data_IF_693336768586
#
_entry.id   IF_693336768586
#
_cell.length_a   1.000
_cell.length_b   1.000
_cell.length_c   1.000
_cell.angle_alpha   90.00
_cell.angle_beta   90.00
_cell.angle_gamma   90.00
#
_symmetry.space_group_name_H-M   'P 1'
#
loop_
_entity.id
_entity.type
_entity.pdbx_description
1 polymer ?
#
# COMPACT_ATOMS: atom_id res chain seq x y z
N UNK A 1 -9.36 28.53 35.83
CA UNK A 1 -9.98 27.69 36.45
C UNK A 1 -8.75 26.55 36.50
N UNK A 2 -8.89 26.12 37.64
CA UNK A 2 -7.93 24.67 37.65
C UNK A 2 -8.14 23.84 36.70
N UNK A 3 -7.15 23.43 36.04
CA UNK A 3 -6.97 22.29 35.15
C UNK A 3 -7.93 20.87 35.63
N UNK A 4 -7.80 20.86 37.48
CA UNK A 4 -8.16 19.26 37.67
C UNK A 4 -9.68 19.94 38.33
N UNK A 5 -10.33 21.14 38.00
CA UNK A 5 -11.40 21.24 38.36
C UNK A 5 -12.13 20.98 36.79
N UNK A 6 -11.35 21.36 35.98
CA UNK A 6 -12.15 21.17 34.60
C UNK A 6 -12.23 19.50 34.27
N UNK A 7 -10.91 18.84 34.42
CA UNK A 7 -10.73 17.62 34.37
C UNK A 7 -12.35 16.89 35.51
N UNK A 8 -12.58 17.08 35.81
CA UNK A 8 -13.87 16.52 37.50
C UNK A 8 -14.91 16.74 36.45
N UNK A 9 -15.26 17.82 36.61
CA UNK A 9 -16.56 18.04 35.44
C UNK A 9 -16.75 17.42 34.14
N UNK A 10 -15.44 17.07 33.31
CA UNK A 10 -15.25 16.74 32.19
C UNK A 10 -15.63 15.26 32.61
N UNK A 11 -15.11 14.43 33.37
CA UNK A 11 -15.19 13.19 33.63
C UNK A 11 -16.78 12.89 33.94
N UNK A 12 -17.56 13.80 35.15
CA UNK A 12 -18.80 13.70 34.76
C UNK A 12 -19.38 13.38 34.09
N UNK A 13 -19.45 14.45 33.02
CA UNK A 13 -20.15 14.02 31.85
C UNK A 13 -20.04 13.00 30.99
N UNK A 14 -18.51 11.98 30.88
CA UNK A 14 -17.98 10.96 30.56
C UNK A 14 -19.18 9.97 31.10
N UNK A 15 -19.41 9.91 32.72
CA UNK A 15 -20.08 9.20 33.51
C UNK A 15 -21.89 9.43 33.03
N UNK A 16 -22.13 10.29 32.77
CA UNK A 16 -23.58 11.10 32.69
C UNK A 16 -24.17 10.78 31.15
N UNK A 17 -23.47 10.45 30.60
CA UNK A 17 -23.41 10.02 29.32
C UNK A 17 -24.13 8.11 29.23
N UNK A 18 -25.33 8.62 28.62
CA UNK A 18 -26.99 7.89 28.45
C UNK A 18 -26.45 6.87 26.96
N UNK A 19 -26.04 7.71 25.63
CA UNK A 19 -25.98 7.87 24.32
C UNK A 19 -24.35 7.60 23.66
N UNK A 20 -24.71 7.10 22.16
CA UNK A 20 -23.85 7.35 21.93
C UNK A 20 -23.19 8.83 21.47
N UNK A 21 -24.05 9.81 21.11
CA UNK A 21 -23.68 10.94 20.41
C UNK A 21 -22.85 11.93 22.11
N UNK A 22 -23.69 11.61 22.91
CA UNK A 22 -23.38 11.92 24.43
C UNK A 22 -22.08 11.88 24.91
N UNK A 23 -21.78 10.21 24.35
CA UNK A 23 -20.60 9.54 24.88
C UNK A 23 -19.58 10.39 23.96
N UNK A 24 -19.66 10.24 22.80
CA UNK A 24 -18.89 11.32 22.01
C UNK A 24 -18.63 12.49 22.51
N UNK A 25 -19.54 13.29 22.32
CA UNK A 25 -19.10 14.48 22.86
C UNK A 25 -18.42 14.47 24.05
N UNK A 26 -18.58 14.00 25.50
CA UNK A 26 -17.78 13.81 26.40
C UNK A 26 -16.54 13.40 26.18
N UNK A 27 -15.89 12.14 25.57
CA UNK A 27 -14.77 11.82 25.31
C UNK A 27 -13.95 12.37 24.35
N UNK A 28 -14.62 13.34 23.26
CA UNK A 28 -14.11 14.66 22.06
C UNK A 28 -14.18 15.72 23.08
N UNK A 29 -13.96 15.92 24.24
CA UNK A 29 -14.03 17.32 24.76
C UNK A 29 -12.43 17.47 25.19
N UNK A 30 -11.80 18.63 24.62
CA UNK A 30 -10.33 18.84 25.04
C UNK A 30 -9.93 18.84 26.69
N UNK A 31 -11.13 19.36 27.32
CA UNK A 31 -11.00 19.67 29.06
C UNK A 31 -10.75 18.27 29.48
N UNK A 32 -11.41 16.76 29.02
CA UNK A 32 -10.88 15.50 29.47
C UNK A 32 -9.24 15.56 29.63
N UNK A 33 -8.68 15.53 28.35
CA UNK A 33 -7.23 15.52 28.12
C UNK A 33 -7.04 14.27 27.39
N UNK A 34 -7.93 13.85 27.10
CA UNK A 34 -7.73 12.47 26.49
C UNK A 34 -6.35 12.93 25.19
N UNK A 35 -5.60 11.40 24.87
CA UNK A 35 -4.91 11.46 23.94
C UNK A 35 -5.95 10.68 23.07
N UNK A 36 -6.22 11.16 21.77
CA UNK A 36 -7.42 10.88 20.99
C UNK A 36 -6.83 10.61 19.14
N UNK A 37 -5.24 10.37 19.63
CA UNK A 37 -4.63 10.43 18.27
C UNK A 37 -4.83 9.08 17.19
N UNK A 38 -4.54 8.20 17.87
CA UNK A 38 -5.51 6.85 17.00
C UNK A 38 -7.31 6.96 17.11
N UNK A 39 -7.96 7.05 17.76
CA UNK A 39 -9.17 7.61 18.06
C UNK A 39 -9.65 8.43 16.30
N UNK A 40 -8.50 9.13 16.39
CA UNK A 40 -9.02 10.59 15.26
C UNK A 40 -8.85 9.32 13.50
N UNK A 41 -8.07 8.82 13.53
CA UNK A 41 -7.52 8.13 12.85
C UNK A 41 -9.07 6.99 11.73
N UNK A 42 -10.07 6.96 13.12
CA UNK A 42 -11.09 6.00 12.96
C UNK A 42 -12.14 6.35 12.07
N UNK A 43 -12.73 5.66 11.04
CA UNK A 43 -14.00 6.44 10.53
C UNK A 43 -14.81 6.46 11.50
N UNK A 44 -15.89 7.23 10.80
CA UNK A 44 -17.32 8.00 12.28
C UNK A 44 -17.85 6.80 12.05
N UNK A 45 -18.45 5.78 11.54
CA UNK A 45 -18.84 4.42 12.05
C UNK A 45 -17.89 3.84 13.49
N UNK A 46 -16.41 3.57 13.22
CA UNK A 46 -15.74 2.98 14.19
C UNK A 46 -15.37 4.21 15.41
N UNK A 47 -15.87 5.21 15.48
CA UNK A 47 -16.00 6.24 16.60
C UNK A 47 -17.14 6.17 17.35
N UNK A 48 -18.41 5.93 16.52
CA UNK A 48 -19.46 5.47 16.91
C UNK A 48 -19.69 3.97 17.80
N UNK A 49 -19.05 2.90 17.52
CA UNK A 49 -18.49 1.96 18.05
C UNK A 49 -17.68 1.60 18.82
N UNK A 50 -16.75 2.96 19.27
CA UNK A 50 -15.87 2.97 20.28
C UNK A 50 -16.86 3.49 21.35
N UNK A 51 -17.60 4.75 21.11
CA UNK A 51 -18.72 5.29 21.90
C UNK A 51 -19.69 4.38 22.62
N UNK A 52 -20.32 3.45 21.80
CA UNK A 52 -20.88 2.49 22.58
C UNK A 52 -20.14 1.31 23.30
N UNK A 53 -18.79 0.94 22.81
CA UNK A 53 -18.05 -0.17 23.89
C UNK A 53 -17.98 0.72 25.19
N UNK A 54 -17.81 2.30 25.14
CA UNK A 54 -17.24 3.02 26.48
C UNK A 54 -18.69 3.26 27.57
N UNK A 55 -19.83 2.82 26.46
CA UNK A 55 -21.38 3.00 27.40
C UNK A 55 -21.14 1.79 27.78
N UNK A 56 -21.12 0.50 27.40
CA UNK A 56 -21.24 -1.18 27.64
C UNK A 56 -20.13 -1.43 28.44
N UNK A 57 -19.07 -0.99 28.55
CA UNK A 57 -18.24 -1.39 29.44
C UNK A 57 -17.86 -0.59 30.56
N UNK A 58 -18.72 0.21 30.92
CA UNK A 58 -18.63 1.34 31.73
C UNK A 58 -18.80 0.70 33.07
N UNK A 59 -17.93 0.78 34.17
CA UNK A 59 -17.85 -0.03 35.55
C UNK A 59 -19.43 0.99 36.30
N UNK A 60 -19.70 -0.05 37.40
CA UNK A 60 -20.91 0.61 37.82
C UNK A 60 -21.35 1.82 38.38
N UNK A 61 -20.13 2.11 38.97
CA UNK A 61 -19.78 3.11 39.75
C UNK A 61 -19.24 4.30 38.96
N UNK A 62 -19.07 4.37 37.43
CA UNK A 62 -18.51 5.17 36.43
C UNK A 62 -17.26 5.05 36.54
N UNK A 63 -16.10 5.38 35.52
CA UNK A 63 -15.01 5.60 35.33
C UNK A 63 -14.20 6.37 36.92
N UNK A 64 -13.66 5.38 37.23
CA UNK A 64 -13.16 6.80 38.11
C UNK A 64 -12.02 7.61 37.87
N UNK A 65 -11.34 7.67 37.09
CA UNK A 65 -10.52 8.55 36.51
C UNK A 65 -10.12 9.17 34.98
N UNK A 66 -9.61 10.33 34.72
CA UNK A 66 -9.42 10.10 33.27
C UNK A 66 -8.64 9.17 32.30
N UNK A 67 -7.85 8.81 33.51
CA UNK A 67 -6.58 7.72 33.04
C UNK A 67 -7.47 6.57 33.08
N UNK A 68 -8.26 6.34 33.61
CA UNK A 68 -9.60 4.50 33.34
C UNK A 68 -10.03 4.61 32.30
N UNK A 69 -10.69 6.31 32.05
CA UNK A 69 -11.64 6.41 30.47
C UNK A 69 -10.13 5.97 29.77
N UNK A 70 -9.34 6.90 29.55
CA UNK A 70 -7.93 6.88 28.52
C UNK A 70 -7.59 5.68 28.19
N UNK A 71 -7.50 4.31 29.37
CA UNK A 71 -7.36 3.03 29.12
C UNK A 71 -8.48 2.07 28.18
N UNK A 72 -9.88 2.78 28.80
CA UNK A 72 -10.71 2.10 28.51
C UNK A 72 -10.90 2.05 26.67
N UNK A 73 -10.77 3.16 26.57
CA UNK A 73 -10.54 4.24 24.88
C UNK A 73 -9.54 3.86 24.19
N UNK A 74 -8.09 2.83 24.62
CA UNK A 74 -7.58 2.74 24.17
C UNK A 74 -7.42 1.01 23.32
N UNK A 75 -8.19 0.38 24.63
CA UNK A 75 -9.13 -0.86 24.52
C UNK A 75 -9.97 -1.17 23.39
N UNK A 76 -10.83 -0.06 23.36
CA UNK A 76 -12.16 0.35 22.30
C UNK A 76 -11.57 -0.08 20.94
N UNK A 77 -10.64 1.37 20.73
CA UNK A 77 -9.79 1.44 19.93
C UNK A 77 -8.84 0.66 19.01
N UNK A 78 -8.28 -0.62 19.62
CA UNK A 78 -7.63 -1.47 18.93
C UNK A 78 -8.70 -2.73 19.09
N UNK A 79 -10.06 -2.90 19.34
CA UNK A 79 -10.95 -4.13 19.22
C UNK A 79 -12.09 -3.77 18.26
N UNK A 80 -12.19 -2.69 18.17
CA UNK A 80 -13.27 -2.20 17.12
C UNK A 80 -12.71 -2.63 15.51
N UNK A 81 -13.90 -2.84 14.94
CA UNK A 81 -13.33 -3.36 13.64
C UNK A 81 -14.04 -2.26 12.63
N UNK A 82 -13.04 -1.37 12.18
CA UNK A 82 -13.26 -0.33 11.39
C UNK A 82 -13.01 -0.69 9.73
N UNK A 83 -14.38 -0.57 8.87
CA UNK A 83 -14.26 -1.40 7.79
C UNK A 83 -13.55 -0.70 6.39
N UNK A 84 -13.67 0.40 7.14
CA UNK A 84 -12.31 0.98 6.16
C UNK A 84 -10.85 1.10 6.63
N UNK A 85 -10.74 0.42 7.36
CA UNK A 85 -8.85 0.27 8.02
C UNK A 85 -8.92 -1.19 8.67
N UNK A 86 -8.78 -1.95 7.66
CA UNK A 86 -8.56 -3.26 7.77
C UNK A 86 -7.16 -3.88 8.09
N UNK A 87 -6.95 -4.96 9.11
CA UNK A 87 -5.31 -5.10 9.13
C UNK A 87 -4.95 -7.14 9.04
N UNK A 88 -4.37 -6.44 8.88
CA UNK A 88 -3.62 -8.24 8.44
C UNK A 88 -2.35 -8.74 8.78
N UNK A 89 -2.07 -9.60 9.81
CA UNK A 89 -0.64 -10.22 10.00
C UNK A 89 -0.88 -11.63 9.74
N UNK A 90 0.72 -11.39 8.89
CA UNK A 90 0.99 -12.90 9.55
C UNK A 90 0.73 -13.68 10.20
N UNK A 91 0.14 -15.21 10.11
CA UNK A 91 0.48 -16.10 10.77
C UNK A 91 -0.66 -16.10 11.86
N UNK A 92 -1.29 -15.05 11.92
CA UNK A 92 -2.90 -14.83 13.04
C UNK A 92 -3.93 -15.82 12.09
N UNK A 93 -4.58 -16.28 13.17
CA UNK A 93 -6.12 -17.33 13.21
C UNK A 93 -7.09 -16.46 13.59
N UNK A 94 -8.76 -16.81 12.84
CA UNK A 94 -9.80 -16.48 13.43
C UNK A 94 -9.60 -14.87 13.42
N UNK A 95 -8.92 -14.28 12.71
CA UNK A 95 -8.87 -12.67 13.11
C UNK A 95 -10.35 -11.96 12.70
N UNK A 96 -10.89 -10.76 12.88
CA UNK A 96 -12.10 -9.99 12.66
C UNK A 96 -11.31 -8.57 11.62
N UNK A 97 -10.04 -8.21 11.78
CA UNK A 97 -9.39 -7.17 10.84
C UNK A 97 -9.56 -6.27 11.84
N UNK A 98 -9.90 -5.93 12.72
CA UNK A 98 -9.17 -5.17 13.86
C UNK A 98 -7.82 -4.92 14.29
N UNK A 99 -7.40 -4.03 14.62
CA UNK A 99 -6.07 -4.18 15.29
C UNK A 99 -5.47 -5.18 16.08
N UNK A 100 -6.59 -5.62 17.07
CA UNK A 100 -5.98 -6.34 18.03
C UNK A 100 -6.36 -7.70 17.60
N UNK A 101 -7.19 -8.15 16.76
CA UNK A 101 -7.63 -9.52 15.86
C UNK A 101 -7.38 -9.18 14.32
N UNK A 102 -6.42 -8.78 13.55
CA UNK A 102 -6.03 -8.97 12.28
C UNK A 102 -6.65 -10.58 11.62
N UNK A 103 -6.58 -10.39 10.18
CA UNK A 103 -6.93 -11.03 9.51
C UNK A 103 -5.37 -11.76 9.15
N UNK A 104 -5.87 -12.88 9.36
CA UNK A 104 -4.66 -13.91 8.68
C UNK A 104 -3.84 -13.85 7.41
N UNK A 105 -4.52 -13.52 6.10
CA UNK A 105 -4.25 -13.28 4.98
C UNK A 105 -4.71 -12.24 4.05
N UNK A 106 -4.08 -11.83 3.10
CA UNK A 106 -3.98 -10.47 2.49
C UNK A 106 -5.64 -10.78 1.57
N UNK A 107 -5.98 -12.09 1.04
CA UNK A 107 -7.20 -12.18 0.53
C UNK A 107 -8.74 -12.06 1.32
N UNK A 108 -8.36 -12.27 2.81
CA UNK A 108 -9.52 -12.12 3.48
C UNK A 108 -9.39 -10.69 4.09
N UNK A 109 -8.44 -9.53 4.25
CA UNK A 109 -8.24 -8.53 4.24
C UNK A 109 -9.19 -7.30 3.22
N UNK A 110 -8.69 -8.08 1.60
CA UNK A 110 -9.40 -7.26 0.51
C UNK A 110 -10.75 -7.47 0.67
N UNK A 111 -11.09 -9.07 1.19
CA UNK A 111 -12.46 -9.60 0.83
C UNK A 111 -13.17 -8.37 2.16
N UNK A 112 -12.96 -8.00 3.08
CA UNK A 112 -13.71 -7.57 4.21
C UNK A 112 -13.74 -5.98 4.28
N UNK A 113 -12.49 -5.40 3.59
CA UNK A 113 -12.38 -3.75 3.66
C UNK A 113 -13.63 -2.99 2.72
N UNK A 114 -13.88 -1.73 2.82
CA UNK A 114 -15.10 -1.35 2.18
C UNK A 114 -14.22 -0.62 0.97
N UNK A 115 -14.94 -0.45 -0.26
CA UNK A 115 -14.48 0.40 -1.43
C UNK A 115 -13.79 1.25 -0.90
N UNK A 116 -12.91 1.70 -1.49
CA UNK A 116 -12.02 3.26 -0.77
C UNK A 116 -11.44 2.92 0.20
N UNK A 117 -11.22 1.97 0.95
CA UNK A 117 -10.75 1.81 2.10
C UNK A 117 -9.36 1.23 2.41
N UNK A 118 -8.60 1.18 3.26
CA UNK A 118 -7.43 0.74 3.20
C UNK A 118 -6.95 -0.49 4.26
N UNK A 119 -5.76 -1.90 3.62
CA UNK A 119 -6.18 -3.02 4.15
C UNK A 119 -4.64 -2.86 4.58
N UNK A 120 -4.44 -2.71 5.88
CA UNK A 120 -3.19 -2.37 6.26
C UNK A 120 -2.85 -4.28 6.72
N UNK A 121 -1.58 -4.42 5.91
CA UNK A 121 -0.24 -5.40 5.66
C UNK A 121 0.64 -4.72 6.87
N UNK A 122 0.39 -5.69 7.88
CA UNK A 122 1.54 -5.60 9.33
C UNK A 122 2.47 -6.31 9.12
N UNK A 123 3.65 -6.04 9.78
CA UNK A 123 5.07 -6.77 9.44
C UNK A 123 5.33 -8.38 9.47
N UNK A 124 5.80 -8.86 9.11
CA UNK A 124 5.89 -10.45 8.70
C UNK A 124 6.33 -10.53 7.33
N UNK A 125 6.26 -11.81 7.28
CA UNK A 125 6.63 -12.83 5.97
C UNK A 125 5.39 -13.32 5.87
N UNK A 126 5.21 -13.17 4.09
CA UNK A 126 3.73 -13.39 3.66
C UNK A 126 4.23 -14.46 2.63
N UNK A 127 4.24 -15.78 3.05
CA UNK A 127 3.95 -16.92 1.75
C UNK A 127 2.96 -16.85 0.68
N UNK A 128 2.87 -16.47 -0.40
CA UNK A 128 2.36 -16.24 -1.49
C UNK A 128 2.42 -17.60 -2.16
N UNK A 129 1.36 -17.99 -2.35
CA UNK A 129 1.44 -19.63 -2.97
C UNK A 129 0.03 -19.56 -4.25
N UNK A 130 -0.47 -18.63 -3.89
CA UNK A 130 -2.26 -18.57 -4.55
C UNK A 130 -1.84 -17.00 -4.86
N UNK A 131 -2.32 -16.59 -6.12
CA UNK A 131 -2.66 -15.25 -6.56
C UNK A 131 -3.85 -14.09 -5.78
N UNK A 132 -3.04 -13.10 -5.14
CA UNK A 132 -3.60 -12.08 -5.02
C UNK A 132 -4.52 -11.47 -5.89
N UNK A 133 -5.50 -11.39 -5.76
CA UNK A 133 -6.61 -10.56 -6.51
C UNK A 133 -7.19 -9.31 -6.41
N UNK A 134 -6.99 -8.29 -6.67
CA UNK A 134 -7.24 -6.92 -5.92
C UNK A 134 -8.74 -6.76 -7.29
N UNK A 135 -9.77 -6.71 -6.89
CA UNK A 135 -10.99 -6.51 -6.99
C UNK A 135 -12.18 -5.72 -6.49
N UNK A 136 -11.63 -5.29 -5.65
CA UNK A 136 -12.61 -3.98 -4.85
C UNK A 136 -11.63 -2.41 -5.43
N UNK A 137 -13.02 -1.60 -5.90
CA UNK A 137 -12.39 -0.71 -6.45
C UNK A 137 -11.81 0.50 -4.98
N UNK A 138 -11.50 1.61 -5.78
CA UNK A 138 -10.62 2.43 -4.46
C UNK A 138 -9.75 2.08 -3.19
N UNK A 139 -9.59 0.92 -2.88
CA UNK A 139 -8.80 0.09 -2.16
C UNK A 139 -7.55 0.88 -1.96
N UNK A 140 -6.65 0.73 -0.53
CA UNK A 140 -5.10 0.83 -0.91
C UNK A 140 -4.84 -0.39 -0.32
N UNK A 141 -3.69 -1.25 -0.75
CA UNK A 141 -2.78 -1.71 -0.24
C UNK A 141 -1.43 -1.74 0.43
N UNK A 142 -1.67 -0.91 1.99
CA UNK A 142 -0.61 -0.20 2.19
C UNK A 142 0.95 -1.82 2.92
N UNK A 143 1.65 -1.54 2.94
CA UNK A 143 2.93 -2.43 3.71
C UNK A 143 3.36 -1.44 4.47
N UNK A 144 3.29 -1.91 5.96
CA UNK A 144 3.78 -1.31 7.42
C UNK A 144 4.85 -1.87 7.21
N UNK A 145 5.80 -0.71 7.68
CA UNK A 145 7.25 -1.40 7.72
C UNK A 145 7.69 -2.91 8.43
N UNK A 146 8.89 -3.37 7.58
CA UNK A 146 8.98 -4.46 7.75
C UNK A 146 8.25 -5.80 7.07
N UNK A 147 7.25 -5.75 6.60
CA UNK A 147 6.49 -6.58 5.72
C UNK A 147 7.10 -6.92 4.43
N UNK A 148 7.23 -8.05 3.99
CA UNK A 148 7.81 -9.01 3.19
C UNK A 148 6.82 -9.82 2.77
N UNK A 149 6.34 -9.77 1.01
CA UNK A 149 5.67 -10.60 0.48
C UNK A 149 6.57 -11.39 -0.76
N UNK A 150 6.70 -13.13 -0.49
CA UNK A 150 7.22 -13.64 -0.68
C UNK A 150 6.69 -15.22 -1.62
N UNK A 151 7.14 -14.54 -2.77
CA UNK A 151 6.44 -15.43 -3.95
C UNK A 151 7.45 -16.95 -3.56
N UNK A 152 6.46 -17.91 -3.80
CA UNK A 152 7.11 -19.15 -3.79
C UNK A 152 6.68 -20.47 -4.85
N UNK A 153 5.65 -19.54 -5.58
CA UNK A 153 4.98 -20.14 -6.89
C UNK A 153 5.13 -19.50 -8.69
N UNK A 154 4.61 -20.92 -8.94
CA UNK A 154 5.30 -19.93 -10.93
C UNK A 154 3.72 -19.56 -11.04
N UNK A 155 3.68 -18.16 -10.81
CA UNK A 155 2.38 -17.37 -10.44
C UNK A 155 2.64 -16.08 -10.50
N UNK A 156 1.59 -15.29 -10.94
CA UNK A 156 1.60 -14.15 -10.95
C UNK A 156 1.12 -13.64 -9.37
N UNK A 157 1.98 -13.40 -8.74
CA UNK A 157 1.73 -12.99 -6.73
C UNK A 157 0.72 -11.64 -7.00
N UNK A 158 0.51 -10.69 -7.53
CA UNK A 158 -0.72 -9.57 -7.28
C UNK A 158 -1.50 -9.71 -8.91
N UNK A 159 -2.52 -9.68 -8.93
CA UNK A 159 -3.16 -9.60 -9.94
C UNK A 159 -4.40 -8.00 -9.25
N UNK A 160 -3.87 -7.22 -9.87
CA UNK A 160 -4.88 -6.13 -10.09
C UNK A 160 -6.09 -5.57 -11.40
N UNK A 161 -7.73 -5.77 -10.83
CA UNK A 161 -8.41 -5.72 -11.56
C UNK A 161 -9.28 -4.52 -11.38
N UNK A 162 -9.48 -4.27 -9.98
CA UNK A 162 -10.21 -3.11 -9.56
C UNK A 162 -9.51 -1.46 -10.08
N UNK A 163 -9.92 -0.62 -10.62
CA UNK A 163 -9.57 0.69 -10.61
C UNK A 163 -9.97 1.41 -9.50
N UNK A 164 -8.78 2.28 -9.60
CA UNK A 164 -8.22 3.37 -8.28
C UNK A 164 -8.21 2.98 -7.48
N UNK A 165 -7.04 2.05 -7.55
CA UNK A 165 -6.55 1.04 -6.37
C UNK A 165 -4.99 1.72 -6.46
N UNK A 166 -4.71 1.97 -5.15
CA UNK A 166 -2.76 2.24 -4.48
C UNK A 166 -2.44 1.13 -4.24
N UNK A 167 -0.90 0.73 -3.70
CA UNK A 167 -0.25 -0.02 -4.24
C UNK A 167 1.00 0.36 -3.37
N UNK A 168 0.62 0.52 -1.60
CA UNK A 168 1.87 1.52 -1.15
C UNK A 168 2.78 0.83 -0.15
N UNK A 169 3.82 0.96 -0.56
CA UNK A 169 4.99 0.24 1.17
C UNK A 169 5.32 -1.05 1.01
N UNK A 170 4.95 -1.81 -0.45
CA UNK A 170 4.93 -3.39 -0.49
C UNK A 170 6.79 -3.45 -0.61
N UNK A 171 7.32 -4.28 0.08
CA UNK A 171 8.79 -5.28 -0.11
C UNK A 171 7.90 -6.49 -0.65
N UNK A 172 8.66 -6.89 -1.99
CA UNK A 172 8.35 -8.01 -2.76
C UNK A 172 8.99 -8.86 -3.32
N UNK A 173 9.67 -10.33 -2.73
CA UNK A 173 10.52 -10.65 -3.79
C UNK A 173 9.91 -12.67 -3.76
N UNK A 174 10.87 -13.20 -4.46
CA UNK A 174 10.65 -14.60 -4.77
C UNK A 174 11.94 -15.46 -4.40
N UNK A 175 11.65 -17.02 -3.89
CA UNK A 175 12.54 -17.99 -3.75
C UNK A 175 13.54 -17.79 -5.07
N UNK A 176 12.88 -18.01 -6.03
CA UNK A 176 13.66 -19.00 -7.43
C UNK A 176 13.11 -17.50 -8.59
N UNK A 177 13.91 -17.02 -9.83
CA UNK A 177 13.01 -16.19 -10.92
C UNK A 177 12.54 -16.91 -11.39
N UNK A 178 10.84 -16.60 -11.41
CA UNK A 178 9.70 -17.26 -11.99
C UNK A 178 9.68 -16.49 -12.87
N UNK A 179 9.00 -16.97 -14.31
CA UNK A 179 9.15 -16.22 -15.28
C UNK A 179 7.85 -15.49 -15.71
N UNK A 180 7.71 -14.98 -14.65
CA UNK A 180 6.56 -13.68 -14.34
C UNK A 180 6.49 -13.05 -13.86
N UNK A 181 5.57 -11.69 -13.85
CA UNK A 181 5.87 -10.38 -12.70
C UNK A 181 5.14 -10.36 -11.62
N UNK A 182 5.99 -9.75 -10.63
CA UNK A 182 5.27 -9.60 -9.36
C UNK A 182 3.49 -9.34 -9.19
N UNK A 183 3.66 -7.86 -9.77
CA UNK A 183 1.99 -7.02 -9.90
C UNK A 183 2.00 -6.93 -11.37
N UNK A 184 0.84 -7.38 -11.63
CA UNK A 184 0.09 -7.34 -12.96
C UNK A 184 -1.26 -6.24 -12.61
N UNK A 185 -0.95 -5.51 -13.70
CA UNK A 185 -2.14 -4.08 -13.58
C UNK A 185 -2.86 -3.86 -14.93
N UNK A 186 -4.25 -4.82 -14.64
CA UNK A 186 -5.50 -4.80 -15.08
C UNK A 186 -6.67 -3.15 -14.86
N UNK A 187 -6.43 -3.07 -13.67
CA UNK A 187 -7.26 -1.76 -13.45
C UNK A 187 -7.15 -0.73 -13.31
N UNK A 188 -7.70 0.02 -14.00
CA UNK A 188 -7.77 1.71 -14.69
C UNK A 188 -7.61 2.67 -13.20
N UNK A 189 -6.37 3.67 -13.44
CA UNK A 189 -6.20 4.48 -12.34
C UNK A 189 -5.43 4.01 -11.49
N UNK A 190 -4.45 2.80 -11.70
CA UNK A 190 -3.69 2.32 -10.70
C UNK A 190 -2.57 2.95 -10.09
N UNK A 191 -2.21 3.31 -8.85
CA UNK A 191 -1.31 3.77 -8.24
C UNK A 191 -0.39 2.93 -7.59
N UNK A 192 0.71 2.66 -8.10
CA UNK A 192 1.93 1.99 -7.60
C UNK A 192 2.86 2.86 -7.01
N UNK A 193 3.16 3.06 -5.34
CA UNK A 193 3.86 4.05 -4.90
C UNK A 193 4.54 3.17 -3.69
N UNK A 194 6.22 4.00 -3.33
CA UNK A 194 6.90 3.57 -2.81
C UNK A 194 7.47 1.89 -2.19
N UNK A 195 6.76 1.11 -3.20
CA UNK A 195 7.33 -0.22 -3.22
C UNK A 195 9.10 -0.64 -3.29
N UNK A 196 9.07 -1.63 -3.03
CA UNK A 196 10.47 -2.47 -3.01
C UNK A 196 9.83 -4.12 -3.50
N UNK A 197 10.23 -3.78 -4.73
CA UNK A 197 10.57 -5.30 -5.54
C UNK A 197 11.15 -5.90 -6.34
N UNK A 198 11.61 -6.72 -5.90
CA UNK A 198 13.21 -7.38 -6.43
C UNK A 198 13.79 -8.98 -6.43
N UNK A 199 14.07 -9.52 -7.71
CA UNK A 199 14.26 -10.63 -7.96
C UNK A 199 15.54 -11.25 -7.07
N UNK A 200 15.50 -12.93 -7.11
CA UNK A 200 16.60 -13.49 -7.20
C UNK A 200 17.79 -13.47 -7.45
N UNK A 201 19.18 -13.71 -7.24
CA UNK A 201 20.40 -13.28 -7.89
C UNK A 201 20.38 -14.02 -8.93
N UNK A 202 20.64 -13.62 -10.29
CA UNK A 202 20.72 -14.44 -11.23
C UNK A 202 22.34 -14.24 -12.50
N UNK A 203 23.19 -15.14 -12.63
CA UNK A 203 24.36 -15.16 -12.95
C UNK A 203 24.48 -14.45 -14.52
N UNK A 204 25.67 -13.58 -14.64
CA UNK A 204 25.47 -13.01 -15.82
C UNK A 204 25.97 -13.65 -16.42
N UNK A 205 26.05 -13.73 -18.36
CA UNK A 205 25.57 -12.46 -18.65
C UNK A 205 23.86 -11.95 -18.46
N UNK A 206 23.15 -10.56 -18.63
CA UNK A 206 21.81 -10.41 -18.18
C UNK A 206 20.71 -11.02 -19.01
N UNK A 207 21.60 -11.26 -20.63
CA UNK A 207 20.87 -12.12 -21.62
C UNK A 207 20.23 -13.18 -21.46
N UNK A 208 21.01 -14.22 -20.24
CA UNK A 208 20.60 -15.16 -19.93
C UNK A 208 19.24 -14.96 -18.61
N UNK A 209 19.44 -14.50 -18.33
CA UNK A 209 18.15 -13.91 -17.19
C UNK A 209 16.95 -14.76 -17.55
N UNK A 210 16.46 -14.93 -16.64
CA UNK A 210 14.61 -15.36 -16.35
C UNK A 210 14.00 -14.43 -16.68
N UNK A 211 12.76 -14.37 -17.23
CA UNK A 211 12.08 -13.42 -17.70
C UNK A 211 10.97 -12.94 -16.52
N UNK A 212 11.71 -12.59 -15.33
CA UNK A 212 11.18 -11.86 -14.05
C UNK A 212 10.99 -10.82 -13.78
N UNK A 213 9.51 -10.29 -13.55
CA UNK A 213 9.73 -8.38 -14.11
C UNK A 213 8.76 -7.76 -12.54
N UNK A 214 8.88 -6.75 -12.27
CA UNK A 214 8.50 -6.40 -11.11
C UNK A 214 6.72 -6.00 -11.40
N UNK A 215 6.49 -5.09 -12.73
CA UNK A 215 5.60 -4.74 -12.87
C UNK A 215 5.36 -4.60 -14.30
N UNK A 216 4.18 -5.80 -14.85
CA UNK A 216 3.22 -5.62 -16.19
C UNK A 216 1.99 -4.74 -16.29
N UNK A 217 1.88 -3.98 -16.41
CA UNK A 217 0.72 -3.21 -17.16
C UNK A 217 -0.28 -3.81 -17.92
N UNK A 218 -1.32 -4.07 -18.16
CA UNK A 218 -2.61 -4.14 -19.50
C UNK A 218 -2.56 -2.69 -20.51
N UNK A 219 -3.00 -3.17 -21.52
CA UNK A 219 -2.76 -2.11 -22.40
C UNK A 219 -4.25 -1.20 -22.48
N UNK A 220 -4.02 0.22 -23.01
CA UNK A 220 -4.92 1.39 -22.34
C UNK A 220 -5.23 1.85 -20.91
N UNK A 221 -4.47 1.28 -20.33
CA UNK A 221 -4.65 1.99 -18.85
C UNK A 221 -4.22 3.28 -18.76
N UNK A 222 -4.53 4.35 -17.54
CA UNK A 222 -4.22 5.40 -16.81
C UNK A 222 -3.10 4.70 -15.61
N UNK A 223 -1.92 4.94 -15.28
CA UNK A 223 -1.17 4.54 -14.30
C UNK A 223 -0.30 5.38 -13.47
N UNK A 224 0.02 5.61 -12.33
CA UNK A 224 1.43 6.25 -11.97
C UNK A 224 2.19 5.32 -10.94
N UNK A 225 2.94 5.64 -11.37
CA UNK A 225 4.46 4.71 -10.85
C UNK A 225 5.40 5.83 -10.11
N UNK A 226 5.30 5.54 -8.96
CA UNK A 226 6.69 6.98 -8.38
C UNK A 226 6.96 5.93 -6.69
N UNK A 227 8.12 6.73 -6.71
CA UNK A 227 8.97 6.56 -5.83
C UNK A 227 9.38 4.98 -5.67
N UNK A 228 9.49 3.77 -6.15
CA UNK A 228 9.43 2.99 -6.34
C UNK A 228 11.00 2.34 -6.19
N UNK A 229 11.39 1.49 -5.94
CA UNK A 229 12.67 0.72 -6.00
C UNK A 229 12.57 -0.88 -6.90
N UNK A 230 13.17 -0.81 -8.13
CA UNK A 230 13.03 -2.26 -8.72
C UNK A 230 14.55 -2.45 -8.89
N UNK A 231 14.89 -3.98 -8.05
CA UNK A 231 16.13 -4.13 -8.76
C UNK A 231 16.44 -5.81 -9.43
N UNK A 232 17.41 -6.56 -9.63
CA UNK A 232 17.45 -7.62 -9.82
C UNK A 232 17.13 -8.75 -10.73
N UNK A 233 16.04 -8.38 -11.23
CA UNK A 233 15.31 -8.26 -12.18
C UNK A 233 15.42 -8.85 -13.87
N UNK A 234 14.83 -9.16 -14.57
CA UNK A 234 15.04 -9.41 -15.80
C UNK A 234 14.68 -8.04 -16.19
N UNK A 235 13.65 -7.46 -15.89
CA UNK A 235 13.03 -5.99 -16.09
C UNK A 235 12.45 -5.26 -15.00
N UNK A 236 12.67 -4.26 -14.69
CA UNK A 236 11.76 -3.38 -13.71
C UNK A 236 10.44 -3.44 -13.57
N UNK A 237 10.12 -2.53 -15.34
CA UNK A 237 8.53 -2.52 -15.53
C UNK A 237 7.96 -2.74 -16.96
N UNK A 238 7.32 -3.50 -17.36
CA UNK A 238 7.05 -3.53 -18.67
C UNK A 238 5.77 -3.02 -18.95
N UNK A 239 5.76 -1.81 -19.92
CA UNK A 239 4.68 -0.86 -20.20
C UNK A 239 3.93 -1.31 -21.58
N UNK A 240 2.78 -2.07 -21.79
CA UNK A 240 2.12 -2.25 -22.43
C UNK A 240 1.04 -1.35 -23.16
N UNK A 241 0.99 -1.37 -24.79
CA UNK A 241 0.52 -0.81 -25.54
C UNK A 241 -0.72 0.36 -25.02
N UNK A 242 -0.68 1.34 -25.25
CA UNK A 242 -1.73 2.73 -25.47
C UNK A 242 -1.78 2.84 -23.62
N UNK A 243 -0.96 2.62 -22.73
CA UNK A 243 -0.66 2.72 -21.48
C UNK A 243 -0.53 4.60 -21.61
N UNK A 244 -1.03 4.86 -20.46
CA UNK A 244 -0.52 6.61 -20.28
C UNK A 244 -0.65 7.05 -18.52
N UNK A 245 0.20 7.89 -18.57
CA UNK A 245 0.56 8.50 -17.32
C UNK A 245 1.81 8.18 -16.94
N UNK A 246 2.23 8.62 -15.57
CA UNK A 246 3.83 8.85 -15.18
C UNK A 246 4.42 8.05 -14.75
N UNK A 247 5.68 7.84 -14.62
CA UNK A 247 6.34 6.88 -13.91
C UNK A 247 7.70 7.92 -13.59
N UNK A 248 7.62 8.37 -12.08
CA UNK A 248 8.31 9.60 -11.61
C UNK A 248 8.87 8.88 -10.37
N UNK A 249 10.54 9.50 -9.97
CA UNK A 249 10.99 9.27 -9.02
C UNK A 249 11.36 7.83 -8.29
N UNK A 250 11.25 6.99 -9.39
CA UNK A 250 11.60 5.47 -9.64
C UNK A 250 12.94 5.27 -9.11
N UNK A 251 13.91 4.11 -8.58
CA UNK A 251 15.04 3.62 -8.56
C UNK A 251 15.01 2.34 -9.01
N UNK A 252 15.70 2.42 -10.39
CA UNK A 252 15.71 1.11 -10.57
C UNK A 252 17.55 0.77 -11.36
N UNK A 253 17.41 -0.65 -11.07
CA UNK A 253 18.93 -1.17 -11.00
C UNK A 253 18.95 -2.60 -11.24
N UNK A 254 20.41 -2.86 -11.17
CA UNK A 254 20.21 -4.38 -11.82
C UNK A 254 19.89 -4.97 -12.25
N UNK A 255 19.38 -4.32 -13.73
CA UNK A 255 18.33 -4.92 -14.28
C UNK A 255 18.64 -5.49 -15.92
N UNK A 256 18.45 -5.93 -16.64
CA UNK A 256 18.42 -5.89 -18.16
C UNK A 256 17.85 -4.91 -18.80
N UNK A 257 16.41 -3.96 -18.55
CA UNK A 257 15.72 -3.58 -18.84
C UNK A 257 15.53 -2.76 -17.80
N UNK A 258 15.51 -1.16 -17.42
CA UNK A 258 14.72 -0.59 -16.41
C UNK A 258 13.40 -0.63 -16.60
N UNK A 259 12.97 0.53 -17.79
CA UNK A 259 11.48 0.51 -18.12
C UNK A 259 11.53 -0.07 -19.60
N UNK A 260 10.51 -0.60 -19.73
CA UNK A 260 10.59 -1.57 -21.57
C UNK A 260 9.11 -0.74 -21.88
N UNK A 261 8.98 0.56 -22.73
CA UNK A 261 8.19 1.05 -23.45
C UNK A 261 7.77 0.17 -24.45
N UNK A 262 6.36 -0.07 -24.54
CA UNK A 262 5.96 -1.21 -26.14
C UNK A 262 4.27 -0.33 -26.59
N UNK A 263 4.58 0.81 -27.20
CA UNK A 263 3.34 1.45 -27.52
C UNK A 263 2.96 2.36 -26.58
N UNK A 264 3.29 3.07 -25.82
CA UNK A 264 2.87 3.42 -24.44
C UNK A 264 3.44 5.06 -24.73
N UNK A 265 2.04 5.93 -23.97
CA UNK A 265 2.73 7.33 -23.95
C UNK A 265 2.33 7.70 -22.55
N UNK A 266 3.59 7.05 -21.81
CA UNK A 266 3.77 7.56 -20.46
C UNK A 266 5.16 8.80 -20.30
N UNK A 267 4.72 9.44 -19.23
CA UNK A 267 5.78 10.37 -19.00
C UNK A 267 6.78 9.87 -17.95
N UNK A 268 8.51 10.23 -18.14
CA UNK A 268 9.03 9.91 -17.00
C UNK A 268 9.80 11.02 -16.61
N UNK A 269 10.29 11.39 -15.13
CA UNK A 269 10.47 12.38 -14.77
C UNK A 269 11.69 11.90 -13.38
N UNK A 270 12.48 12.43 -13.32
CA UNK A 270 13.36 12.11 -11.89
C UNK A 270 13.62 10.80 -11.48
N UNK A 271 13.56 9.29 -12.41
CA UNK A 271 14.21 8.26 -12.55
C UNK A 271 15.25 7.91 -12.49
N UNK A 272 16.03 7.27 -11.18
CA UNK A 272 17.52 7.10 -11.13
C UNK A 272 18.08 5.82 -10.88
N UNK A 273 19.41 5.91 -11.05
CA UNK A 273 20.10 4.28 -11.34
C UNK A 273 21.16 3.91 -10.71
N UNK A 274 21.19 3.22 -10.01
CA UNK A 274 21.92 2.15 -9.27
C UNK A 274 22.67 1.02 -9.30
N UNK A 275 23.45 1.04 -8.51
CA UNK A 275 24.66 -0.32 -8.66
C UNK A 275 24.11 -1.48 -8.29
N UNK A 276 24.72 -2.88 -8.79
CA UNK A 276 24.94 -2.85 -10.11
C UNK A 276 24.30 -2.00 -11.23
N UNK A 277 24.79 -1.53 -12.80
CA UNK A 277 24.10 -1.13 -13.58
C UNK A 277 22.45 -2.01 -14.23
N UNK A 278 22.02 -0.91 -14.83
CA UNK A 278 21.05 -1.93 -15.64
C UNK A 278 22.05 -1.85 -17.06
N UNK A 279 21.71 -3.10 -17.98
CA UNK A 279 21.80 -2.81 -19.48
C UNK A 279 21.31 -2.06 -19.75
N UNK A 280 20.40 -1.62 -19.96
CA UNK A 280 19.50 -0.27 -20.52
C UNK A 280 18.48 0.68 -19.24
N UNK A 281 18.57 1.38 -19.10
CA UNK A 281 17.49 2.27 -17.98
C UNK A 281 16.38 2.58 -18.70
N UNK A 282 15.94 2.90 -20.12
CA UNK A 282 15.10 3.08 -20.53
C UNK A 282 14.52 2.74 -22.32
N UNK A 283 13.63 1.80 -22.51
CA UNK A 283 14.22 0.78 -24.00
C UNK A 283 12.77 1.32 -24.37
N UNK A 284 12.68 1.94 -25.57
CA UNK A 284 11.78 2.14 -26.42
C UNK A 284 11.32 1.06 -27.51
N UNK A 285 10.52 0.56 -27.43
CA UNK A 285 10.73 -1.00 -28.73
C UNK A 285 10.01 -0.75 -29.56
N UNK A 286 10.04 -1.24 -30.90
CA UNK A 286 9.62 -1.06 -32.11
C UNK A 286 7.91 -0.88 -32.46
N UNK A 287 7.31 -1.37 -31.13
CA UNK A 287 6.00 -0.26 -31.11
C UNK A 287 4.96 1.04 -30.61
N UNK A 288 6.62 1.41 -30.05
CA UNK A 288 6.37 2.81 -29.99
C UNK A 288 6.65 3.87 -30.72
N UNK A 289 6.05 5.01 -30.61
CA UNK A 289 5.65 5.85 -31.58
C UNK A 289 6.89 6.54 -32.25
N UNK A 290 7.28 7.35 -33.10
CA UNK A 290 8.14 8.38 -33.14
C UNK A 290 7.18 9.49 -32.92
N UNK A 291 7.86 10.64 -32.16
CA UNK A 291 7.06 11.52 -31.64
C UNK A 291 6.90 12.03 -30.22
N UNK A 292 6.09 12.77 -29.24
CA UNK A 292 5.73 12.67 -28.56
C UNK A 292 5.38 11.27 -27.63
N UNK A 293 5.47 11.27 -26.62
CA UNK A 293 6.11 11.84 -25.59
C UNK A 293 7.48 11.87 -25.41
N UNK A 294 7.96 10.91 -26.66
CA UNK A 294 9.63 10.25 -27.23
C UNK A 294 10.49 11.12 -27.95
N UNK A 295 9.78 12.32 -28.67
CA UNK A 295 10.56 12.97 -29.78
C UNK A 295 11.97 13.56 -29.07
N UNK A 296 12.56 13.63 -27.76
CA UNK A 296 13.64 14.62 -27.63
C UNK A 296 14.43 13.35 -26.26
N UNK A 297 15.05 12.39 -27.10
CA UNK A 297 15.71 11.30 -26.17
C UNK A 297 16.93 12.34 -25.60
N UNK A 298 17.46 12.91 -25.74
CA UNK A 298 18.38 13.84 -24.92
C UNK A 298 17.35 14.58 -23.58
N UNK A 299 16.33 15.07 -23.74
CA UNK A 299 15.63 15.62 -22.80
C UNK A 299 14.59 14.37 -21.82
N UNK A 300 14.50 13.21 -22.50
CA UNK A 300 14.46 12.03 -21.75
C UNK A 300 15.50 11.48 -20.84
N UNK A 301 16.62 11.65 -21.04
CA UNK A 301 18.05 11.10 -20.71
C UNK A 301 18.24 12.25 -19.69
N UNK A 302 18.19 13.15 -19.63
CA UNK A 302 18.50 14.25 -18.91
C UNK A 302 17.33 14.48 -17.16
N UNK A 303 16.18 14.72 -17.91
CA UNK A 303 15.35 14.32 -16.78
C UNK A 303 15.13 13.16 -16.16
N UNK A 304 15.78 12.30 -16.55
CA UNK A 304 15.96 11.36 -15.99
C UNK A 304 17.35 10.72 -15.23
N UNK A 305 18.15 11.28 -14.87
CA UNK A 305 19.06 11.37 -14.18
C UNK A 305 20.15 10.90 -15.61
N UNK A 306 20.20 11.46 -16.21
CA UNK A 306 21.63 10.59 -17.41
C UNK A 306 20.85 9.56 -17.39
N UNK A 307 19.36 8.96 -17.94
CA UNK A 307 19.73 7.27 -18.08
C UNK A 307 20.01 7.36 -19.62
N UNK A 308 20.43 5.70 -19.37
CA UNK A 308 20.68 5.24 -20.73
C UNK A 308 19.58 5.26 -21.57
N UNK A 309 18.79 5.22 -23.31
CA UNK A 309 17.85 5.00 -23.38
C UNK A 309 18.64 3.95 -24.87
N UNK A 310 17.48 2.97 -25.06
CA UNK A 310 18.04 2.02 -25.97
C UNK A 310 16.71 2.58 -26.99
N UNK A 311 16.53 3.47 -28.01
CA UNK A 311 15.52 3.38 -29.13
C UNK A 311 15.70 2.51 -30.06
N UNK A 312 14.76 1.70 -30.22
CA UNK A 312 14.56 0.43 -31.02
C UNK A 312 13.25 0.50 -31.75
N UNK A 313 12.53 1.73 -32.25
CA UNK A 313 11.41 2.04 -33.04
C UNK A 313 11.82 2.24 -34.39
#
# INVERSE_FOLDING_TARGET
MDQAVNQVVSLAAVNAATTVPEMRAAIENPLLGLNLTEYNMLSETAKNDVAQQLLNNRPALGYPSVASVQAALDQAVNQVVDLDNIYVQAGAVGGNGSRANPFGTIPQGIAAVNPGGTVHILSGTYPITSQIVVNKAGITLKGEPGTLLFLQADIIAMLITAPNTTIDGLTMTSDIPYQKEFIQIGGNNTTIINNTIYGPPQALPMSSWVVNRAVVSQGGLAISVMNNTFHSLRTGMYINPNVTGSINNNVVYNTKGGFLVDGAFTTFFGNSWGTPPNEFDIVLLAGTTFGPPYDNLALLSALNNNATISDQR
#
